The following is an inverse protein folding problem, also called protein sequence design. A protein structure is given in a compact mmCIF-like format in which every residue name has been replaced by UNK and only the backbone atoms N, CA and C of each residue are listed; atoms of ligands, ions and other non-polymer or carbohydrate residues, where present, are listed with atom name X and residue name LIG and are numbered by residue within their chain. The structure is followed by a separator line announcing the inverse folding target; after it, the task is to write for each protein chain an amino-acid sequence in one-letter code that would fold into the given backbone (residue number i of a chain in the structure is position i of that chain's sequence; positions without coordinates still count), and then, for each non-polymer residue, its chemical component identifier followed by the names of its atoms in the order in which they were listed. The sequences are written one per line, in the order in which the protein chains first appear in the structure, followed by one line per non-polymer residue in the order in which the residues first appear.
data_IF_930793923613
#
_entry.id   IF_930793923613
#
_cell.length_a   1.000
_cell.length_b   1.000
_cell.length_c   1.000
_cell.angle_alpha   90.00
_cell.angle_beta   90.00
_cell.angle_gamma   90.00
#
_symmetry.space_group_name_H-M   'P 1'
#
loop_
_entity.id
_entity.type
_entity.pdbx_description
1 polymer ?
#
# COMPACT_ATOMS: atom_id res chain seq x y z
N UNK A 1 25.19 -25.24 -5.16
CA UNK A 1 25.47 -23.53 -6.25
C UNK A 1 23.64 -23.33 -6.74
N UNK A 2 22.72 -22.72 -5.58
CA UNK A 2 21.86 -22.13 -7.15
C UNK A 2 22.52 -21.24 -7.91
N UNK A 3 22.29 -21.69 -8.95
CA UNK A 3 22.32 -20.31 -9.92
C UNK A 3 21.50 -19.36 -9.96
N UNK A 4 21.63 -18.32 -9.83
CA UNK A 4 21.30 -16.73 -10.20
C UNK A 4 20.21 -17.09 -11.39
N UNK A 5 18.62 -17.49 -11.94
CA UNK A 5 17.76 -17.70 -12.23
C UNK A 5 16.60 -15.79 -12.44
N UNK A 6 17.48 -15.52 -13.91
CA UNK A 6 17.19 -14.67 -14.44
C UNK A 6 15.29 -14.88 -14.73
N UNK A 7 14.87 -15.77 -15.45
CA UNK A 7 13.82 -16.01 -15.58
C UNK A 7 12.54 -16.32 -14.24
N UNK A 8 13.17 -17.17 -13.51
CA UNK A 8 12.67 -16.38 -12.36
C UNK A 8 12.38 -15.44 -11.44
N UNK A 9 13.38 -14.62 -11.72
CA UNK A 9 13.55 -13.49 -11.19
C UNK A 9 12.01 -12.24 -12.00
N UNK A 10 12.16 -12.59 -13.54
CA UNK A 10 11.30 -11.95 -14.08
C UNK A 10 9.74 -12.61 -14.38
N UNK A 11 9.42 -13.60 -13.54
CA UNK A 11 8.67 -14.14 -13.07
C UNK A 11 7.94 -13.70 -11.98
N UNK A 12 8.75 -13.45 -10.85
CA UNK A 12 8.00 -13.12 -9.71
C UNK A 12 8.42 -11.97 -9.67
N UNK A 13 8.93 -11.29 -10.14
CA UNK A 13 9.14 -9.52 -9.51
C UNK A 13 7.73 -8.95 -9.43
N UNK A 14 6.58 -9.12 -10.79
CA UNK A 14 5.81 -8.39 -10.92
C UNK A 14 5.03 -8.79 -9.56
N UNK A 15 4.55 -10.17 -9.47
CA UNK A 15 3.84 -10.04 -8.17
C UNK A 15 3.79 -9.39 -7.23
N UNK A 16 5.44 -9.71 -6.66
CA UNK A 16 5.84 -9.33 -5.50
C UNK A 16 5.53 -7.51 -5.24
N UNK A 17 5.72 -6.59 -6.80
CA UNK A 17 5.45 -5.11 -6.72
C UNK A 17 4.04 -5.02 -6.92
N UNK A 18 2.49 -5.96 -7.05
CA UNK A 18 1.34 -5.61 -7.03
C UNK A 18 0.95 -5.12 -5.74
N UNK A 19 1.13 -5.25 -4.65
CA UNK A 19 0.69 -4.68 -3.29
C UNK A 19 1.22 -3.69 -3.06
N UNK A 20 2.95 -3.05 -3.49
CA UNK A 20 3.34 -1.85 -3.24
C UNK A 20 2.80 -1.36 -4.25
N UNK A 21 2.46 -1.50 -5.53
CA UNK A 21 1.58 -0.28 -6.57
C UNK A 21 0.64 0.10 -6.28
N UNK A 22 -0.14 -1.03 -5.33
CA UNK A 22 -1.63 -0.81 -5.05
C UNK A 22 -1.70 0.24 -3.82
N UNK A 23 -0.87 -0.10 -2.74
CA UNK A 23 -0.81 0.73 -1.79
C UNK A 23 -0.29 2.05 -1.93
N UNK A 24 0.68 2.71 -3.13
CA UNK A 24 2.05 3.64 -3.32
C UNK A 24 0.31 3.99 -3.85
N UNK A 25 -0.24 3.94 -4.69
CA UNK A 25 -1.14 4.78 -5.64
C UNK A 25 -2.35 4.98 -4.59
N UNK A 26 -2.89 4.04 -3.64
CA UNK A 26 -3.23 4.84 -2.36
C UNK A 26 -2.49 5.72 -1.59
N UNK A 27 -1.71 5.61 -0.96
CA UNK A 27 -0.56 6.98 -0.51
C UNK A 27 -0.89 7.74 -1.79
N UNK A 28 -0.46 7.87 -2.79
CA UNK A 28 -0.55 8.81 -3.37
C UNK A 28 -1.35 10.01 -3.61
N UNK A 29 -2.73 9.28 -3.08
CA UNK A 29 -4.46 9.90 -3.49
C UNK A 29 -4.28 10.88 -2.08
N UNK A 30 -4.42 10.45 -0.92
CA UNK A 30 -4.01 10.88 0.24
C UNK A 30 -3.14 12.06 0.37
N UNK A 31 -1.94 11.62 -0.13
CA UNK A 31 -0.85 12.88 0.04
C UNK A 31 -1.12 13.93 -1.07
N UNK A 32 -1.42 13.64 -2.30
CA UNK A 32 -1.66 14.47 -2.86
C UNK A 32 -2.83 15.40 -2.74
N UNK A 33 -3.89 15.18 -1.55
CA UNK A 33 -4.78 16.12 -0.72
C UNK A 33 -4.33 16.99 0.45
N UNK A 34 -3.09 16.27 0.87
CA UNK A 34 -2.67 17.19 1.74
C UNK A 34 -2.64 16.26 3.23
N UNK A 35 -2.76 15.04 2.89
CA UNK A 35 -2.61 14.28 4.24
C UNK A 35 -1.70 13.53 3.69
N UNK A 36 -0.74 13.14 5.12
CA UNK A 36 0.42 12.71 5.11
C UNK A 36 -0.69 11.35 5.28
N UNK A 37 -0.41 10.00 4.97
CA UNK A 37 -0.76 8.32 5.56
C UNK A 37 0.14 7.67 6.20
N UNK A 38 0.44 7.76 7.17
CA UNK A 38 1.58 6.29 7.10
C UNK A 38 0.68 5.02 7.42
N UNK A 39 -0.53 5.18 7.74
CA UNK A 39 -1.78 3.97 7.81
C UNK A 39 -2.14 3.05 6.32
N UNK A 40 -1.08 3.18 5.71
CA UNK A 40 -1.08 2.18 4.57
C UNK A 40 -0.89 0.83 4.98
N UNK A 41 0.07 0.50 5.70
CA UNK A 41 0.49 -0.61 6.76
C UNK A 41 -0.98 -1.15 6.92
N UNK A 42 -1.69 -0.17 8.43
CA UNK A 42 -2.64 -0.90 8.78
C UNK A 42 -3.97 -1.21 8.15
N UNK A 43 -4.23 -0.93 7.36
CA UNK A 43 -5.40 -0.63 5.92
C UNK A 43 -5.18 -1.92 5.00
N UNK A 44 -3.86 -2.12 4.85
CA UNK A 44 -3.11 -3.49 4.18
C UNK A 44 -3.88 -4.54 4.85
N UNK A 45 -3.02 -4.46 6.65
CA UNK A 45 -3.42 -5.35 6.85
C UNK A 45 -4.63 -6.36 7.61
N UNK A 46 -5.65 -5.16 7.77
CA UNK A 46 -7.11 -5.47 8.20
C UNK A 46 -7.67 -5.87 6.58
N UNK A 47 -7.38 -5.34 5.75
CA UNK A 47 -7.96 -5.99 4.64
C UNK A 47 -7.78 -7.48 4.20
N UNK A 48 -6.47 -8.02 4.67
CA UNK A 48 -5.88 -9.27 4.30
C UNK A 48 -6.93 -10.36 5.26
N UNK A 49 -6.92 -10.06 6.69
CA UNK A 49 -7.41 -10.44 7.73
C UNK A 49 -8.38 -10.66 7.18
N UNK A 50 -9.71 -9.61 6.82
CA UNK A 50 -10.83 -9.43 6.37
C UNK A 50 -11.42 -10.72 4.65
N UNK A 51 -10.76 -10.32 3.93
CA UNK A 51 -10.56 -11.08 2.89
C UNK A 51 -10.18 -12.75 2.91
N UNK A 52 -9.18 -13.05 3.54
CA UNK A 52 -9.33 -13.87 4.12
C UNK A 52 -10.54 -14.91 4.89
N UNK A 53 -10.84 -14.18 5.92
CA UNK A 53 -12.11 -14.68 6.49
C UNK A 53 -13.67 -14.87 5.68
N UNK A 54 -14.00 -13.78 5.06
CA UNK A 54 -14.55 -13.62 4.50
C UNK A 54 -15.00 -14.57 3.42
N UNK A 55 -13.76 -14.40 2.44
CA UNK A 55 -13.59 -15.91 1.09
C UNK A 55 -13.55 -17.05 1.76
N UNK A 56 -13.48 -17.43 2.94
CA UNK A 56 -13.80 -18.89 3.36
C UNK A 56 -15.55 -18.87 3.46
N UNK A 57 -15.88 -17.77 4.18
CA UNK A 57 -17.42 -17.48 4.40
C UNK A 57 -18.62 -18.30 3.25
N UNK A 58 -18.03 -16.84 2.50
CA UNK A 58 -18.69 -16.27 1.47
C UNK A 58 -18.20 -16.26 0.18
N UNK A 59 -17.27 -16.96 -0.11
CA UNK A 59 -16.53 -16.98 -1.46
C UNK A 59 -15.52 -15.39 -1.98
N UNK A 60 -14.66 -15.91 -2.66
CA UNK A 60 -13.86 -14.74 -3.12
C UNK A 60 -14.08 -13.64 -3.58
N UNK A 61 -15.59 -13.23 -4.09
CA UNK A 61 -15.93 -11.70 -4.21
C UNK A 61 -16.29 -11.14 -3.06
N UNK A 62 -17.33 -11.64 -2.31
CA UNK A 62 -17.75 -11.36 -0.81
C UNK A 62 -16.27 -11.07 -0.11
N UNK A 63 -14.99 -11.76 -0.68
CA UNK A 63 -13.86 -11.47 0.54
C UNK A 63 -13.78 -10.41 0.07
N UNK A 64 -13.15 -10.41 -1.31
CA UNK A 64 -12.85 -9.09 -1.96
C UNK A 64 -12.78 -7.85 -1.14
N UNK A 65 -14.33 -7.96 -1.27
CA UNK A 65 -15.39 -6.04 -1.06
C UNK A 65 -15.37 -6.49 0.39
N UNK A 66 -15.28 -7.30 1.28
CA UNK A 66 -15.05 -7.20 3.02
C UNK A 66 -14.03 -6.65 2.97
N UNK A 67 -12.52 -7.26 2.45
CA UNK A 67 -11.55 -6.49 2.63
C UNK A 67 -11.27 -5.10 2.43
N UNK A 68 -11.96 -4.76 1.51
CA UNK A 68 -12.38 -3.69 0.81
C UNK A 68 -12.56 -2.64 1.95
N UNK A 69 -13.87 -3.28 2.52
CA UNK A 69 -14.99 -2.32 2.73
C UNK A 69 -14.19 -2.07 4.34
N UNK A 70 -13.61 -2.92 4.92
CA UNK A 70 -12.52 -2.75 6.02
C UNK A 70 -11.76 -2.04 6.13
N UNK A 71 -10.62 -1.63 5.18
CA UNK A 71 -9.52 -0.75 4.61
C UNK A 71 -9.81 0.52 4.48
N UNK A 72 -11.30 0.73 4.15
CA UNK A 72 -12.35 1.76 3.77
C UNK A 72 -12.66 2.61 5.06
N UNK A 73 -13.29 1.33 6.24
CA UNK A 73 -13.72 2.36 7.45
C UNK A 73 -12.68 2.36 8.12
N UNK A 74 -11.28 1.76 7.96
CA UNK A 74 -10.15 2.61 8.58
C UNK A 74 -9.44 4.05 7.92
N UNK A 75 -10.03 4.15 6.47
CA UNK A 75 -9.57 5.08 5.92
C UNK A 75 -10.33 6.22 6.21
N UNK A 76 -11.98 6.15 6.69
CA UNK A 76 -12.59 6.76 7.18
C UNK A 76 -12.55 7.52 8.67
N UNK A 77 -11.57 6.62 9.32
CA UNK A 77 -11.83 6.86 10.87
C UNK A 77 -10.67 7.79 10.47
N UNK A 78 -9.45 7.61 10.02
CA UNK A 78 -8.27 8.58 9.49
C UNK A 78 -8.78 9.87 8.96
N UNK A 79 -9.77 9.90 8.06
CA UNK A 79 -10.37 11.23 7.54
C UNK A 79 -11.29 11.54 9.08
N UNK A 80 -11.66 11.04 9.50
CA UNK A 80 -12.38 11.88 10.95
C UNK A 80 -11.25 12.33 11.54
N UNK A 81 -10.51 11.58 11.99
CA UNK A 81 -9.38 12.47 13.35
C UNK A 81 -8.52 13.00 12.82
N UNK A 82 -8.36 13.26 11.41
CA UNK A 82 -7.59 14.49 11.11
C UNK A 82 -8.33 15.89 10.82
N UNK A 83 -9.62 15.57 10.00
CA UNK A 83 -10.48 16.71 9.08
C UNK A 83 -11.22 17.19 10.64
N UNK A 84 -11.70 16.61 11.12
CA UNK A 84 -13.01 16.96 12.45
C UNK A 84 -12.19 17.25 13.52
N UNK A 85 -11.10 16.28 14.22
CA UNK A 85 -10.99 16.35 15.36
C UNK A 85 -9.15 16.94 15.23
N UNK A 86 -8.82 17.25 14.09
CA UNK A 86 -7.65 17.90 13.75
C UNK A 86 -6.38 17.26 14.44
N UNK A 87 -6.61 15.92 14.26
CA UNK A 87 -5.28 15.11 14.97
C UNK A 87 -4.38 15.28 14.14
N UNK A 88 -2.98 15.44 14.58
CA UNK A 88 -1.78 14.99 13.98
C UNK A 88 -2.20 13.92 12.94
N UNK A 89 -1.50 13.60 11.13
CA UNK A 89 -1.65 13.01 10.64
C UNK A 89 -0.94 11.56 10.60
N UNK A 90 0.33 11.80 11.46
CA UNK A 90 1.60 11.06 11.92
C UNK A 90 0.95 10.08 13.10
N UNK A 91 0.44 10.66 14.24
CA UNK A 91 0.15 10.54 15.07
C UNK A 91 -1.46 9.22 15.30
N UNK A 92 -2.22 9.86 14.09
CA UNK A 92 -3.91 9.13 13.49
C UNK A 92 -3.54 8.25 12.90
N UNK A 93 -1.93 8.34 11.96
CA UNK A 93 -1.88 6.99 11.35
C UNK A 93 -1.37 5.83 12.28
N UNK A 94 -0.23 6.20 12.63
CA UNK A 94 0.47 5.33 13.66
C UNK A 94 -0.64 4.03 14.35
N UNK A 95 -1.74 5.35 15.35
CA UNK A 95 -2.65 4.87 15.66
C UNK A 95 -3.57 3.51 15.17
N UNK A 96 -4.40 3.88 14.00
CA UNK A 96 -4.53 3.32 13.26
C UNK A 96 -4.18 1.72 12.51
N UNK A 97 -2.57 1.80 12.73
CA UNK A 97 -1.65 0.69 12.19
C UNK A 97 -1.93 -0.14 13.42
N UNK A 98 -1.98 0.74 14.88
CA UNK A 98 -1.71 -0.48 16.29
C UNK A 98 -2.98 -1.15 15.83
N UNK A 99 -4.41 -0.37 15.74
CA UNK A 99 -5.77 -0.68 15.95
C UNK A 99 -5.35 -2.19 14.92
N UNK A 100 -5.11 -2.14 13.68
CA UNK A 100 -5.17 -2.49 12.63
C UNK A 100 -4.60 -3.85 13.19
N UNK A 101 -3.25 -4.21 13.66
CA UNK A 101 -2.46 -5.24 14.04
C UNK A 101 -3.08 -5.65 15.10
N UNK A 102 -3.72 -5.15 16.25
CA UNK A 102 -4.53 -5.62 17.09
C UNK A 102 -6.36 -6.21 16.84
N UNK A 103 -7.00 -5.70 16.39
CA UNK A 103 -8.26 -6.51 15.56
C UNK A 103 -7.89 -7.51 14.55
N UNK A 104 -6.64 -7.78 14.00
CA UNK A 104 -6.38 -8.82 12.87
C UNK A 104 -6.01 -9.61 13.68
N UNK A 105 -5.24 -9.51 14.73
CA UNK A 105 -4.82 -10.60 15.57
C UNK A 105 -6.11 -11.37 16.34
N UNK A 106 -7.31 -10.64 16.70
CA UNK A 106 -7.97 -10.49 17.54
C UNK A 106 -9.05 -11.53 16.83
N UNK A 107 -9.66 -11.03 15.35
CA UNK A 107 -10.31 -11.51 14.73
C UNK A 107 -9.87 -12.96 14.38
N UNK A 108 -8.38 -13.10 13.85
CA UNK A 108 -7.55 -14.32 13.63
C UNK A 108 -7.84 -15.66 14.63
N UNK A 109 -7.12 -14.93 15.81
CA UNK A 109 -7.62 -15.98 17.02
C UNK A 109 -9.05 -16.60 16.79
N UNK A 110 -10.06 -15.38 17.18
CA UNK A 110 -11.28 -15.52 16.86
C UNK A 110 -12.09 -16.47 16.33
N UNK A 111 -11.77 -16.69 14.79
CA UNK A 111 -12.21 -17.36 14.01
C UNK A 111 -11.02 -18.11 12.92
N UNK A 112 -9.90 -18.45 14.03
CA UNK A 112 -9.25 -19.86 13.74
C UNK A 112 -9.66 -20.91 13.18
N UNK A 113 -10.65 -21.82 13.51
CA UNK A 113 -11.23 -22.60 12.87
C UNK A 113 -11.40 -22.27 10.94
N UNK A 114 -11.90 -20.57 10.64
CA UNK A 114 -12.59 -20.73 9.43
C UNK A 114 -11.13 -20.76 8.65
N UNK A 115 -9.81 -19.94 9.08
CA UNK A 115 -8.65 -20.15 8.48
C UNK A 115 -7.92 -21.41 8.43
N UNK A 116 -8.28 -22.27 9.28
CA UNK A 116 -7.26 -23.31 9.34
C UNK A 116 -7.75 -24.59 7.98
N UNK A 117 -8.72 -24.60 7.47
CA UNK A 117 -9.68 -25.62 7.46
C UNK A 117 -9.75 -25.83 5.85
N UNK A 118 -9.09 -24.83 5.24
CA UNK A 118 -9.00 -25.03 3.68
C UNK A 118 -8.39 -23.40 3.20
N UNK A 119 -8.29 -23.81 1.90
CA UNK A 119 -7.27 -22.90 0.73
C UNK A 119 -8.40 -22.17 0.60
N UNK A 120 -7.63 -20.76 0.60
CA UNK A 120 -8.51 -19.28 0.89
C UNK A 120 -9.27 -19.10 -0.84
N UNK A 121 -10.43 -19.82 -0.90
CA UNK A 121 -11.01 -19.12 -2.44
C UNK A 121 -10.32 -17.92 -2.99
N UNK A 122 -10.04 -18.01 -4.40
CA UNK A 122 -8.86 -17.49 -5.11
C UNK A 122 -9.89 -16.26 -6.37
N UNK A 123 -9.62 -15.18 -6.09
CA UNK A 123 -9.72 -14.94 -7.62
C UNK A 123 -8.70 -15.04 -8.83
N UNK A 124 -9.11 -14.80 -9.86
CA UNK A 124 -8.21 -15.39 -10.80
C UNK A 124 -6.83 -14.00 -10.69
N UNK A 125 -5.68 -14.30 -10.83
CA UNK A 125 -4.45 -13.32 -10.57
C UNK A 125 -4.71 -12.21 -11.81
N UNK A 126 -5.06 -12.49 -12.84
CA UNK A 126 -5.08 -11.65 -14.00
C UNK A 126 -5.88 -10.36 -13.28
N UNK A 127 -6.99 -10.51 -12.73
CA UNK A 127 -7.68 -9.51 -12.22
C UNK A 127 -6.72 -8.25 -11.72
N UNK A 128 -6.13 -9.08 -10.53
CA UNK A 128 -4.84 -8.13 -9.46
C UNK A 128 -3.65 -7.54 -10.60
N UNK A 129 -3.49 -8.60 -11.30
CA UNK A 129 -2.56 -7.68 -12.54
C UNK A 129 -2.76 -6.56 -13.26
N UNK A 130 -3.95 -6.32 -13.82
CA UNK A 130 -4.75 -5.50 -14.62
C UNK A 130 -5.07 -4.41 -13.54
N UNK A 131 -5.48 -4.86 -12.60
CA UNK A 131 -6.42 -3.22 -11.92
C UNK A 131 -4.75 -2.98 -11.05
N UNK A 132 -3.64 -3.65 -10.63
CA UNK A 132 -2.49 -2.82 -10.40
C UNK A 132 -1.78 -1.69 -11.27
N UNK A 133 -1.56 -3.03 -12.79
CA UNK A 133 -0.56 -1.80 -13.65
C UNK A 133 -1.32 -1.07 -14.63
N UNK A 134 -2.85 -0.84 -14.15
CA UNK A 134 -3.51 -0.06 -15.02
C UNK A 134 -3.66 1.09 -14.38
N UNK A 135 -3.50 0.85 -12.79
CA UNK A 135 -4.21 2.08 -11.75
C UNK A 135 -3.22 3.09 -12.00
N UNK A 136 -1.52 3.23 -12.30
CA UNK A 136 -0.81 4.46 -12.24
C UNK A 136 -1.03 5.19 -13.43
N UNK A 137 -1.49 4.30 -14.49
CA UNK A 137 -2.23 5.25 -15.70
C UNK A 137 -3.09 5.57 -15.76
N UNK A 138 -4.55 5.30 -14.89
CA UNK A 138 -5.99 5.71 -14.49
C UNK A 138 -5.67 6.96 -13.95
N UNK A 139 -4.56 6.86 -12.66
CA UNK A 139 -4.36 7.59 -11.87
C UNK A 139 -3.48 9.38 -12.85
N UNK A 140 -2.73 8.75 -13.56
CA UNK A 140 -1.89 9.67 -14.26
C UNK A 140 -3.00 10.86 -15.26
N UNK A 141 -3.93 9.77 -15.68
CA UNK A 141 -4.49 10.53 -16.37
C UNK A 141 -5.71 11.37 -15.41
N UNK A 142 -6.55 10.83 -14.54
CA UNK A 142 -7.25 11.66 -13.79
C UNK A 142 -6.77 12.98 -13.06
N UNK A 143 -5.04 12.73 -12.76
CA UNK A 143 -4.67 13.68 -12.33
C UNK A 143 -4.53 15.13 -13.33
N UNK A 144 -4.05 15.05 -14.26
CA UNK A 144 -4.12 15.57 -15.97
C UNK A 144 -5.16 16.08 -16.64
N UNK A 145 -6.00 15.28 -16.58
CA UNK A 145 -7.21 15.31 -17.62
C UNK A 145 -8.55 16.11 -17.09
N UNK A 146 -8.73 15.98 -15.52
CA UNK A 146 -9.67 15.42 -15.12
C UNK A 146 -9.98 16.81 -13.83
N UNK A 147 -11.12 17.37 -13.85
CA UNK A 147 -11.53 18.47 -12.64
C UNK A 147 -11.37 17.72 -11.70
N UNK A 148 -11.82 16.96 -10.68
CA UNK A 148 -11.52 16.30 -9.39
C UNK A 148 -10.16 16.46 -9.49
N UNK A 149 -9.11 16.02 -10.61
CA UNK A 149 -7.55 16.20 -10.29
C UNK A 149 -6.79 17.21 -10.21
N UNK A 150 -7.28 18.39 -10.75
CA UNK A 150 -7.20 19.59 -10.35
C UNK A 150 -7.34 20.06 -9.27
N UNK A 151 -8.33 19.80 -8.68
CA UNK A 151 -8.66 20.12 -7.09
C UNK A 151 -8.54 19.05 -6.05
N UNK A 152 -8.26 18.38 -6.39
CA UNK A 152 -7.02 17.42 -5.55
C UNK A 152 -5.38 17.98 -5.59
N UNK A 153 -4.78 18.30 -6.68
CA UNK A 153 -3.68 19.50 -6.89
C UNK A 153 -3.90 20.32 -5.62
N UNK A 154 -5.02 21.26 -6.17
CA UNK A 154 -5.25 22.55 -5.33
C UNK A 154 -5.01 22.65 -4.07
N UNK A 155 -6.15 21.54 -3.39
CA UNK A 155 -6.18 21.30 -2.20
C UNK A 155 -4.76 20.50 -1.57
N UNK A 156 -4.19 20.06 -2.03
CA UNK A 156 -2.54 19.18 -1.62
C UNK A 156 -1.80 20.71 -1.61
N UNK A 157 -1.53 21.54 -2.17
CA UNK A 157 -0.71 22.98 -2.41
C UNK A 157 -1.05 23.90 -1.48
N UNK A 158 -2.44 24.21 -1.89
CA UNK A 158 -2.44 25.33 -0.54
C UNK A 158 -4.24 25.53 -0.48
N UNK A 159 -4.67 24.48 0.60
CA UNK A 159 -6.19 24.22 1.32
C UNK A 159 -6.95 25.98 1.31
N UNK A 160 -6.25 26.92 1.67
CA UNK A 160 -7.20 27.85 1.72
C UNK A 160 -7.20 28.86 0.87
N UNK A 161 -6.43 29.29 -0.64
CA UNK A 161 -6.41 29.36 -2.00
C UNK A 161 -7.81 28.26 -2.56
N UNK A 162 -7.50 26.84 -2.65
CA UNK A 162 -8.44 25.82 -3.04
C UNK A 162 -9.90 26.10 -2.55
N UNK A 163 -10.31 26.81 -1.22
CA UNK A 163 -11.73 27.43 -0.38
C UNK A 163 -12.07 28.63 -1.17
N UNK A 164 -11.07 30.24 -1.42
CA UNK A 164 -11.19 30.76 -2.15
C UNK A 164 -11.75 30.73 -3.49
N UNK A 165 -10.92 29.75 -3.93
CA UNK A 165 -11.88 29.32 -5.25
C UNK A 165 -12.55 28.45 -5.43
N UNK A 166 -13.85 28.23 -4.24
CA UNK A 166 -15.25 27.33 -3.75
C UNK A 166 -14.80 25.98 -4.11
N UNK A 167 -13.49 25.85 -3.91
CA UNK A 167 -13.31 24.31 -3.58
C UNK A 167 -13.55 23.70 -2.38
N UNK A 168 -14.24 22.89 -1.90
CA UNK A 168 -14.39 22.22 -0.34
C UNK A 168 -12.74 21.52 0.07
N UNK A 169 -11.84 21.93 0.82
CA UNK A 169 -10.78 20.92 0.99
C UNK A 169 -11.36 19.75 1.82
N UNK A 170 -11.85 19.89 2.87
CA UNK A 170 -12.90 18.62 3.85
C UNK A 170 -12.97 17.29 2.38
N UNK A 171 -14.34 17.67 1.89
CA UNK A 171 -14.78 16.93 1.04
C UNK A 171 -13.51 16.23 0.12
N UNK A 172 -13.17 17.52 -0.71
CA UNK A 172 -11.74 16.00 -1.09
C UNK A 172 -10.63 15.61 -0.87
N UNK A 173 -10.39 15.23 1.09
CA UNK A 173 -9.82 15.01 1.59
C UNK A 173 -10.39 13.41 1.93
N UNK A 174 -11.94 13.88 2.17
CA UNK A 174 -12.59 12.60 2.58
C UNK A 174 -12.32 11.57 1.02
N UNK A 175 -12.73 11.80 0.13
CA UNK A 175 -12.61 11.32 -0.92
C UNK A 175 -11.45 11.04 -1.47
N UNK A 176 -10.35 11.22 -1.48
CA UNK A 176 -8.76 11.01 -1.25
C UNK A 176 -8.74 9.63 -0.12
N UNK A 177 -9.40 9.98 0.84
CA UNK A 177 -8.74 8.44 1.85
C UNK A 177 -9.77 7.23 1.71
N UNK A 178 -11.13 7.57 1.05
CA UNK A 178 -11.83 6.93 0.62
C UNK A 178 -11.18 5.89 -0.45
N UNK A 179 -10.82 6.44 -1.52
CA UNK A 179 -9.15 6.11 -2.66
C UNK A 179 -8.09 5.49 -2.11
N UNK A 180 -8.03 6.05 -1.13
CA UNK A 180 -6.39 5.32 -0.21
C UNK A 180 -7.13 3.85 -0.09
N UNK A 181 -8.73 4.24 0.82
CA UNK A 181 -9.26 2.54 1.46
C UNK A 181 -9.23 1.63 0.90
N UNK A 182 -9.68 1.73 -0.59
CA UNK A 182 -9.94 0.97 -1.80
C UNK A 182 -8.60 0.68 -2.71
N UNK A 183 -7.61 1.24 -2.25
CA UNK A 183 -6.52 0.69 -3.01
C UNK A 183 -5.74 -0.18 -1.84
N UNK A 184 -5.66 0.43 -1.11
CA UNK A 184 -4.87 -0.81 0.29
C UNK A 184 -5.99 -1.73 0.48
N UNK A 185 -7.13 -1.93 0.71
CA UNK A 185 -8.26 -2.89 0.19
C UNK A 185 -8.18 -4.07 -0.49
N UNK A 186 -7.25 -3.42 -1.86
CA UNK A 186 -6.85 -4.44 -3.15
C UNK A 186 -5.79 -5.01 -2.79
N UNK A 187 -4.69 -4.14 -2.37
CA UNK A 187 -3.29 -4.72 -1.76
C UNK A 187 -3.26 -5.63 -0.78
N UNK A 188 -4.26 -5.47 0.13
CA UNK A 188 -4.16 -6.23 1.10
C UNK A 188 -4.89 -7.80 0.53
N UNK A 189 -5.76 -7.63 -0.16
CA UNK A 189 -7.08 -8.52 -0.75
C UNK A 189 -5.45 -9.20 -1.90
N UNK A 190 -4.84 -8.82 -2.64
CA UNK A 190 -3.91 -9.09 -3.43
C UNK A 190 -2.66 -10.07 -2.06
N UNK A 191 -2.30 -9.82 -0.95
CA UNK A 191 -1.17 -10.64 -0.37
C UNK A 191 -2.00 -11.46 0.46
N UNK A 192 -3.01 -11.33 0.85
CA UNK A 192 -3.61 -12.73 1.11
C UNK A 192 -3.77 -13.78 0.22
N UNK A 193 -4.54 -13.76 -1.07
CA UNK A 193 -4.68 -14.10 -1.96
C UNK A 193 -3.82 -15.03 -2.29
N UNK A 194 -2.34 -14.60 -2.72
CA UNK A 194 -1.47 -14.68 -3.56
C UNK A 194 -0.74 -15.67 -2.28
N UNK A 195 -0.93 -15.67 -1.11
CA UNK A 195 -0.33 -16.23 0.05
C UNK A 195 -1.01 -18.05 0.42
N UNK A 196 -2.29 -17.66 0.00
CA UNK A 196 -3.25 -18.64 -0.04
C UNK A 196 -3.66 -18.80 1.64
N UNK A 197 -3.51 -17.86 2.27
CA UNK A 197 -3.69 -18.11 3.68
C UNK A 197 -3.27 -16.61 4.23
N UNK A 198 -4.04 -16.42 5.24
CA UNK A 198 -3.53 -15.04 6.61
C UNK A 198 -2.48 -15.44 7.68
N UNK A 199 -1.59 -14.33 7.95
CA UNK A 199 -0.66 -14.98 8.68
C UNK A 199 -0.58 -13.19 9.31
N UNK A 200 -0.39 -13.93 10.66
CA UNK A 200 -0.25 -12.47 11.54
C UNK A 200 1.03 -11.47 10.85
N UNK A 201 0.45 -10.12 11.26
CA UNK A 201 1.82 -8.96 10.35
C UNK A 201 2.08 -9.68 8.59
N UNK A 202 1.68 -10.18 8.01
CA UNK A 202 1.93 -10.31 6.80
C UNK A 202 2.00 -9.59 5.95
N UNK A 203 1.68 -8.24 5.90
CA UNK A 203 2.24 -7.07 5.11
C UNK A 203 3.82 -6.81 5.16
N UNK A 204 4.24 -6.87 6.88
CA UNK A 204 5.57 -7.26 6.84
C UNK A 204 6.01 -5.63 5.88
N UNK A 205 5.76 -4.38 6.72
CA UNK A 205 6.41 -3.61 6.23
C UNK A 205 5.79 -2.86 4.96
N UNK A 206 5.27 -3.86 3.95
CA UNK A 206 4.94 -3.14 2.94
C UNK A 206 4.64 -1.70 2.34
N UNK A 207 3.55 -2.10 4.04
CA UNK A 207 3.10 -0.11 3.27
C UNK A 207 3.83 1.12 3.71
N UNK A 208 4.59 0.73 4.48
CA UNK A 208 5.77 1.70 4.20
C UNK A 208 6.90 1.62 3.48
N UNK A 209 6.83 0.80 2.41
CA UNK A 209 8.18 0.32 1.39
C UNK A 209 7.19 1.01 0.61
N UNK A 210 5.88 1.04 0.07
CA UNK A 210 4.91 1.74 -0.98
C UNK A 210 5.13 3.20 -0.57
N UNK A 211 5.10 3.71 0.90
CA UNK A 211 4.99 4.95 0.97
C UNK A 211 6.72 5.23 0.39
N UNK A 212 7.50 5.03 0.79
CA UNK A 212 8.80 5.11 0.60
C UNK A 212 9.03 5.42 -1.38
N UNK A 213 8.40 4.44 -1.59
CA UNK A 213 8.39 4.06 -3.28
C UNK A 213 7.53 5.61 -4.21
N UNK A 214 6.22 6.30 -3.32
CA UNK A 214 5.84 7.50 -3.62
C UNK A 214 6.60 8.39 -3.43
N UNK A 215 7.30 8.63 -2.36
CA UNK A 215 7.95 9.72 -2.09
C UNK A 215 9.45 9.97 -2.80
N UNK A 216 10.01 8.52 -3.27
CA UNK A 216 10.92 8.70 -4.48
C UNK A 216 10.28 9.23 -5.95
N UNK A 217 9.26 8.24 -5.94
CA UNK A 217 8.35 8.98 -7.51
C UNK A 217 7.69 10.61 -7.25
N UNK A 218 8.21 11.24 -6.33
CA UNK A 218 7.96 12.67 -6.10
C UNK A 218 6.47 13.06 -5.99
N UNK A 219 5.53 12.10 -5.66
CA UNK A 219 4.25 12.34 -5.69
C UNK A 219 3.36 12.31 -7.20
N UNK A 220 4.62 11.54 -8.50
CA UNK A 220 3.67 11.28 -9.29
C UNK A 220 3.11 9.58 -9.86
N UNK A 221 1.99 9.32 -10.29
CA UNK A 221 1.75 8.14 -10.42
C UNK A 221 2.65 7.47 -11.42
N UNK A 222 3.18 7.82 -12.31
CA UNK A 222 4.32 6.23 -13.21
C UNK A 222 5.79 6.04 -12.39
N UNK A 223 6.54 7.92 -12.18
CA UNK A 223 7.53 7.36 -11.23
C UNK A 223 7.54 6.69 -10.03
N UNK A 224 6.36 7.05 -9.31
CA UNK A 224 6.34 6.14 -7.58
C UNK A 224 5.91 4.33 -8.79
N UNK A 225 4.99 4.41 -9.29
CA UNK A 225 4.45 2.76 -10.11
C UNK A 225 6.39 2.38 -10.19
N UNK A 226 7.19 2.56 -11.14
CA UNK A 226 7.94 2.18 -11.45
C UNK A 226 9.22 2.48 -9.90
N UNK A 227 8.96 3.14 -9.18
CA UNK A 227 9.98 2.69 -8.11
C UNK A 227 9.26 1.41 -6.78
N UNK A 228 8.29 1.27 -7.06
CA UNK A 228 7.32 -0.38 -6.64
C UNK A 228 7.52 -1.46 -7.30
N UNK A 229 7.69 -1.25 -8.64
CA UNK A 229 8.87 -2.41 -9.48
C UNK A 229 9.99 -2.51 -9.14
N UNK A 230 10.83 -1.88 -8.95
CA UNK A 230 12.07 -1.75 -8.61
C UNK A 230 12.44 -1.94 -7.16
N UNK A 231 11.31 -2.08 -6.16
CA UNK A 231 11.22 -2.34 -5.17
C UNK A 231 11.01 -4.20 -5.19
N UNK A 232 9.34 -4.47 -6.00
CA UNK A 232 9.05 -5.70 -6.72
C UNK A 232 10.36 -6.97 -6.82
N UNK A 233 11.03 -5.98 -7.95
CA UNK A 233 12.73 -6.58 -7.99
C UNK A 233 13.62 -7.07 -7.08
N UNK A 234 13.69 -5.80 -6.15
CA UNK A 234 14.61 -6.58 -4.85
C UNK A 234 14.18 -7.42 -4.28
N UNK A 235 12.62 -7.33 -3.78
CA UNK A 235 12.16 -8.80 -2.96
C UNK A 235 12.57 -9.96 -4.07
N UNK A 236 12.17 -9.96 -5.13
CA UNK A 236 12.47 -11.30 -5.87
C UNK A 236 13.95 -11.58 -5.83
N UNK A 237 14.67 -10.47 -5.86
CA UNK A 237 16.11 -10.76 -5.75
C UNK A 237 16.83 -11.37 -4.66
N UNK A 238 16.11 -10.91 -3.33
CA UNK A 238 16.43 -11.19 -2.11
C UNK A 238 15.58 -12.79 -2.14
N UNK A 239 14.57 -13.32 -2.21
CA UNK A 239 14.19 -14.50 -2.52
C UNK A 239 15.01 -15.40 -2.78
N UNK A 240 15.33 -14.88 -3.81
CA UNK A 240 16.61 -16.20 -4.71
C UNK A 240 18.10 -16.03 -4.01
N UNK A 241 18.48 -15.27 -3.42
CA UNK A 241 19.75 -15.16 -2.47
C UNK A 241 19.68 -15.75 -0.84
N UNK A 242 18.47 -15.80 -0.70
CA UNK A 242 18.44 -16.46 0.75
C UNK A 242 19.07 -18.16 0.49
N UNK A 243 19.38 -18.57 1.37
CA UNK A 243 20.17 -19.99 1.40
C UNK A 243 21.67 -19.81 0.43
N UNK A 244 21.63 -18.62 0.27
CA UNK A 244 23.00 -18.71 -1.00
C UNK A 244 24.16 -18.57 -0.36
N UNK A 245 25.10 -19.36 -0.79
CA UNK A 245 26.36 -19.45 -0.16
C UNK A 245 27.31 -18.39 -0.64
N UNK A 246 27.70 -17.10 -0.22
CA UNK A 246 28.52 -16.15 -1.10
C UNK A 246 30.08 -16.07 -0.40
N UNK A 247 31.08 -16.19 -1.18
CA UNK A 247 32.42 -16.50 -1.17
C UNK A 247 32.24 -17.94 -0.07
N UNK A 248 31.89 -18.97 -0.29
CA UNK A 248 32.10 -20.28 0.73
C UNK A 248 30.95 -19.72 2.41
N UNK A 249 31.15 -18.65 3.01
CA UNK A 249 30.06 -18.47 3.91
C UNK A 249 28.66 -18.20 3.35
N UNK A 250 27.87 -18.98 4.07
CA UNK A 250 26.68 -18.90 4.75
C UNK A 250 26.53 -17.36 5.46
N UNK A 251 26.18 -16.33 4.14
CA UNK A 251 25.11 -15.34 5.01
C UNK A 251 23.90 -15.20 5.37
N UNK A 252 23.47 -15.22 6.63
CA UNK A 252 22.53 -14.57 7.48
C UNK A 252 20.73 -14.31 6.68
N UNK A 253 20.07 -15.39 6.53
CA UNK A 253 18.36 -14.67 6.05
C UNK A 253 18.37 -13.06 6.39
N UNK A 254 18.45 -13.00 7.85
CA UNK A 254 18.17 -11.68 8.14
C UNK A 254 18.84 -10.57 6.95
N UNK A 255 20.12 -10.47 6.45
CA UNK A 255 20.90 -10.18 5.63
C UNK A 255 20.22 -9.52 4.32
N UNK A 256 19.96 -11.11 3.75
CA UNK A 256 18.70 -10.46 2.81
C UNK A 256 17.49 -10.02 2.86
N UNK A 257 17.02 -10.34 3.89
CA UNK A 257 15.93 -9.61 4.37
C UNK A 257 15.78 -7.78 4.35
N UNK A 258 17.06 -7.57 4.97
CA UNK A 258 17.32 -6.29 4.71
C UNK A 258 17.59 -5.31 3.87
N UNK A 259 17.89 -5.90 2.36
CA UNK A 259 17.39 -5.40 1.06
C UNK A 259 16.96 -4.29 0.80
N UNK A 260 15.47 -4.77 0.84
CA UNK A 260 14.58 -3.37 0.46
C UNK A 260 14.56 -2.27 1.34
N UNK A 261 14.90 -2.32 3.01
CA UNK A 261 14.70 -1.79 3.50
C UNK A 261 15.98 -0.78 3.27
N UNK A 262 17.49 -0.94 3.06
CA UNK A 262 18.61 -0.66 2.90
C UNK A 262 18.69 0.53 1.49
N UNK A 263 17.75 -0.06 0.49
CA UNK A 263 17.92 0.30 -1.06
C UNK A 263 16.86 1.15 -0.60
N UNK A 264 15.76 1.24 -0.21
CA UNK A 264 14.53 2.64 0.51
C UNK A 264 15.44 4.16 1.20
N UNK A 265 16.55 3.40 2.32
CA UNK A 265 17.67 4.87 3.03
C UNK A 265 18.04 4.78 1.90
N UNK A 266 18.79 4.28 1.18
CA UNK A 266 20.15 4.64 0.20
C UNK A 266 18.69 5.48 -0.89
N UNK A 267 17.89 5.45 -1.34
CA UNK A 267 17.12 6.00 -2.24
C UNK A 267 16.47 7.32 -1.64
N UNK A 268 15.96 7.58 -0.28
CA UNK A 268 15.91 8.68 0.51
C UNK A 268 16.73 9.56 0.57
N UNK A 269 17.85 9.11 0.95
CA UNK A 269 19.38 9.86 1.56
C UNK A 269 19.54 10.73 0.55
N UNK A 270 18.89 10.91 -0.99
CA UNK A 270 19.27 11.98 -1.82
C UNK A 270 19.77 11.58 -2.84
N UNK A 271 20.04 10.10 -3.46
CA UNK A 271 20.84 9.88 -4.62
C UNK A 271 19.86 10.20 -5.80
N UNK A 272 18.28 10.06 -5.21
CA UNK A 272 17.65 10.44 -6.95
C UNK A 272 17.00 11.59 -6.59
N UNK A 273 17.31 12.48 -6.42
CA UNK A 273 16.98 14.21 -6.42
C UNK A 273 16.03 14.85 -5.72
N UNK A 274 15.86 15.99 -5.85
CA UNK A 274 15.14 16.47 -4.89
C UNK A 274 13.70 16.66 -5.59
N UNK A 275 13.18 15.83 -4.98
CA UNK A 275 11.37 15.94 -4.86
C UNK A 275 10.55 16.58 -3.97
N UNK A 276 9.60 17.44 -4.30
CA UNK A 276 8.79 18.45 -3.77
C UNK A 276 7.48 17.79 -3.70
N UNK A 277 7.28 17.51 -2.17
CA UNK A 277 6.15 17.36 -1.64
C UNK A 277 5.37 18.11 -2.22
N UNK A 278 4.02 18.21 -1.98
CA UNK A 278 3.06 19.10 -1.97
C UNK A 278 2.91 20.02 -0.70
N UNK A 279 3.07 20.97 -1.10
CA UNK A 279 2.78 22.30 -0.47
C UNK A 279 2.11 22.11 1.27
N UNK A 280 1.35 21.90 1.00
CA UNK A 280 0.21 21.81 1.95
C UNK A 280 -0.13 20.32 2.68
N UNK A 281 1.22 19.42 2.26
CA UNK A 281 1.39 18.13 3.39
C UNK A 281 1.24 18.49 4.71
N UNK A 282 0.19 17.84 5.31
CA UNK A 282 0.15 18.03 6.79
C UNK A 282 -0.06 19.02 7.24
N UNK A 283 -0.93 19.96 6.42
CA UNK A 283 -1.35 21.23 6.99
C UNK A 283 -2.75 21.03 7.25
N UNK A 284 -3.98 21.24 8.06
CA UNK A 284 -5.21 20.76 9.08
C UNK A 284 -6.25 21.05 7.67
#
# INVERSE_FOLDING_TARGET
MGSFDLILLLKTAPGLSLALLLAAMGGLTSERSGIINIALEGKMLISCCVTALMSVAFGPWIGLLGGIGAAVVLAMLHAVLTQMYRVDHIVSGMAINIIAFGASNFLDKKFTDINRTGEIPQLPFEFYYVAAFALPLVLWLYLRRTKGGLRLWAVGNDPDKARQMGVDPVKVRYLALLATGVFCGLAGAWLVTNAGRFVDGMTAGRGFIALAALILGGWRPIPAALACIAFGLLDSIQLQLQGSKLLGAGIPSQFWNSLPYLATLIALAGLLGRNRAPAGLGKP
#
